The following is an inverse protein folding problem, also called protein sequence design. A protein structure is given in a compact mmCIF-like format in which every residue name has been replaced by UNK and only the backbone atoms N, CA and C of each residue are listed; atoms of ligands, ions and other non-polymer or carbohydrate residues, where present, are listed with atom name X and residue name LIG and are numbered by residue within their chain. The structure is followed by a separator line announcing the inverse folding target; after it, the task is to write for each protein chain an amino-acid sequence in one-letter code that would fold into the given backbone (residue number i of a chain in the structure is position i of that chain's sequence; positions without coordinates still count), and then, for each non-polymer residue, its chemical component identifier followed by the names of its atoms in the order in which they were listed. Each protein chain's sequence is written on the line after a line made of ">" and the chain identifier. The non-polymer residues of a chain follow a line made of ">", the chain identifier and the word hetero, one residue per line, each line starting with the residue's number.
data_IF_691002126030
#
_entry.id   IF_691002126030
#
_cell.length_a   1.000
_cell.length_b   1.000
_cell.length_c   1.000
_cell.angle_alpha   90.00
_cell.angle_beta   90.00
_cell.angle_gamma   90.00
#
_symmetry.space_group_name_H-M   'P 1'
#
loop_
_entity.id
_entity.type
_entity.pdbx_description
1 polymer ?
#
# COMPACT_ATOMS: atom_id res chain seq x y z
N UNK A 1 12.17 6.52 13.66
CA UNK A 1 11.26 5.62 14.14
C UNK A 1 10.73 7.02 15.16
N UNK A 2 9.56 6.98 15.77
CA UNK A 2 8.88 8.21 16.32
C UNK A 2 8.39 7.53 17.85
N UNK A 3 7.86 8.54 18.96
CA UNK A 3 6.87 8.29 19.79
C UNK A 3 5.51 8.75 19.12
N UNK A 4 4.31 8.21 19.76
CA UNK A 4 2.93 9.24 19.37
C UNK A 4 2.93 10.55 19.23
N UNK A 5 4.11 11.15 20.06
CA UNK A 5 4.22 12.83 20.20
C UNK A 5 5.34 13.22 19.15
N UNK A 6 6.23 12.64 18.39
CA UNK A 6 6.69 12.98 17.28
C UNK A 6 7.77 13.54 17.69
N UNK A 7 8.35 12.63 19.11
CA UNK A 7 9.71 12.41 19.08
C UNK A 7 10.79 11.29 18.49
N UNK A 8 11.75 11.88 17.80
CA UNK A 8 12.83 10.64 17.36
C UNK A 8 12.93 9.62 18.66
N UNK A 9 12.96 8.18 18.43
CA UNK A 9 13.49 7.45 19.19
C UNK A 9 14.41 6.63 18.53
N UNK A 10 14.61 6.57 17.17
CA UNK A 10 15.75 5.83 16.68
C UNK A 10 15.70 5.66 15.36
N UNK A 11 16.68 4.66 14.43
CA UNK A 11 16.28 4.46 13.04
C UNK A 11 17.17 3.16 13.33
N UNK A 12 16.49 2.07 11.88
CA UNK A 12 16.80 1.33 11.62
C UNK A 12 17.24 1.06 10.30
N UNK A 13 18.15 -0.12 9.53
CA UNK A 13 18.77 -0.58 8.11
C UNK A 13 20.31 0.41 7.98
N UNK A 14 20.56 -0.04 6.77
CA UNK A 14 21.23 0.75 5.82
C UNK A 14 21.57 -0.10 4.88
N UNK A 15 21.96 1.19 3.95
CA UNK A 15 22.40 0.25 2.11
C UNK A 15 22.71 -1.02 2.32
N UNK A 16 22.42 -2.27 1.70
CA UNK A 16 23.69 -3.47 1.44
C UNK A 16 22.42 -4.46 1.60
N UNK A 17 23.10 -5.79 1.18
CA UNK A 17 21.83 -7.09 1.42
C UNK A 17 22.19 -8.04 2.40
N UNK A 18 23.15 -7.39 3.03
CA UNK A 18 23.28 -7.93 4.72
C UNK A 18 22.17 -7.85 5.43
N UNK A 19 21.93 -9.05 7.01
CA UNK A 19 20.91 -8.85 7.66
C UNK A 19 20.40 -7.47 7.95
N UNK A 20 19.11 -7.05 7.90
CA UNK A 20 19.25 -5.85 8.88
C UNK A 20 19.26 -4.69 7.78
N UNK A 21 19.85 -5.23 6.29
CA UNK A 21 20.45 -3.60 5.44
C UNK A 21 19.20 -4.02 4.46
N UNK A 22 19.18 -2.87 3.73
CA UNK A 22 17.88 -2.54 2.78
C UNK A 22 18.90 -2.26 1.37
N UNK A 23 18.59 -2.15 0.08
CA UNK A 23 18.37 -1.97 -0.95
C UNK A 23 17.29 -1.00 -1.49
N UNK A 24 16.28 -1.53 -1.52
CA UNK A 24 14.76 -0.79 -2.09
C UNK A 24 13.93 -1.13 -1.27
N UNK A 25 13.89 -0.58 0.18
CA UNK A 25 12.44 -0.43 1.10
C UNK A 25 11.11 0.40 0.55
N UNK A 26 10.29 -0.05 -0.42
CA UNK A 26 9.25 0.10 -1.14
C UNK A 26 7.73 0.13 0.03
N UNK A 27 8.17 -0.70 0.83
CA UNK A 27 6.66 -1.01 1.41
C UNK A 27 7.23 -1.38 3.33
N UNK A 28 6.43 -0.88 4.05
CA UNK A 28 6.77 -0.94 5.40
C UNK A 28 5.55 -0.84 6.12
N UNK A 29 4.89 -1.97 6.77
CA UNK A 29 4.02 -2.25 7.41
C UNK A 29 4.48 -2.69 9.43
N UNK A 30 3.59 -2.85 10.11
CA UNK A 30 3.96 -3.16 11.48
C UNK A 30 2.89 -4.40 11.54
N UNK A 31 2.94 -5.14 12.19
CA UNK A 31 1.67 -6.05 13.04
C UNK A 31 1.51 -5.71 14.70
N UNK A 32 0.48 -6.20 14.75
CA UNK A 32 -0.27 -6.59 16.48
C UNK A 32 0.52 -6.72 17.40
N UNK A 33 1.91 -7.10 17.43
CA UNK A 33 2.85 -7.96 18.11
C UNK A 33 3.99 -6.35 18.05
N UNK A 34 4.00 -5.66 17.48
CA UNK A 34 4.87 -4.41 17.15
C UNK A 34 6.03 -4.66 16.27
N UNK A 35 6.14 -6.09 15.74
CA UNK A 35 6.92 -6.49 14.81
C UNK A 35 7.00 -5.36 13.48
N UNK A 36 7.88 -4.87 12.95
CA UNK A 36 7.90 -4.04 11.32
C UNK A 36 8.52 -5.14 10.32
N UNK A 37 7.65 -5.10 9.54
CA UNK A 37 8.31 -5.76 8.17
C UNK A 37 8.28 -4.45 6.84
N UNK A 38 10.02 -4.27 6.28
CA UNK A 38 9.70 -3.83 5.32
C UNK A 38 10.43 -4.49 4.26
N UNK A 39 9.76 -4.16 3.09
CA UNK A 39 9.77 -5.55 1.33
C UNK A 39 11.00 -4.27 0.88
N UNK A 40 11.87 -4.97 0.98
CA UNK A 40 12.99 -4.83 0.00
C UNK A 40 12.98 -5.72 -1.07
N UNK A 41 12.76 -4.55 -2.21
CA UNK A 41 12.28 -5.24 -3.29
C UNK A 41 13.34 -5.75 -3.79
N UNK A 42 15.04 -5.59 -3.91
CA UNK A 42 16.02 -5.51 -4.39
C UNK A 42 16.51 -4.54 -5.40
N UNK A 43 17.63 -4.50 -6.08
CA UNK A 43 18.30 -3.49 -6.91
C UNK A 43 17.98 -4.52 -8.16
N UNK A 44 17.30 -4.53 -9.16
CA UNK A 44 17.48 -4.34 -10.77
C UNK A 44 18.29 -3.45 -11.43
N UNK A 45 20.07 -3.77 -12.01
CA UNK A 45 20.60 -3.19 -12.34
C UNK A 45 19.92 -2.34 -13.41
N UNK A 46 19.23 -2.72 -14.20
CA UNK A 46 18.50 -2.21 -15.59
C UNK A 46 18.30 -0.67 -15.65
N UNK A 47 17.14 -0.71 -14.24
CA UNK A 47 16.71 0.93 -13.90
C UNK A 47 16.68 2.08 -13.47
N UNK A 48 18.15 2.61 -13.05
CA UNK A 48 18.61 3.05 -12.11
C UNK A 48 19.90 4.13 -12.15
N UNK A 49 21.01 3.22 -12.88
CA UNK A 49 21.84 4.26 -13.29
C UNK A 49 22.65 4.31 -12.58
N UNK A 50 22.69 3.74 -11.47
CA UNK A 50 23.58 3.78 -10.30
C UNK A 50 24.72 2.78 -10.30
N UNK A 51 25.81 2.36 -10.50
CA UNK A 51 26.45 1.29 -10.83
C UNK A 51 26.31 0.45 -9.07
N UNK A 52 26.00 -0.40 -8.97
CA UNK A 52 25.97 -1.36 -7.95
C UNK A 52 26.84 -2.57 -8.53
N UNK A 53 27.63 -3.05 -8.17
CA UNK A 53 28.34 -4.40 -8.41
C UNK A 53 27.07 -5.87 -7.90
N UNK A 54 27.40 -6.58 -8.24
CA UNK A 54 26.58 -8.32 -8.15
C UNK A 54 26.37 -8.33 -6.58
N UNK A 55 26.67 -7.95 -5.93
CA UNK A 55 26.58 -7.84 -4.18
C UNK A 55 25.44 -6.93 -4.08
N UNK A 56 25.11 -6.00 -4.75
CA UNK A 56 23.74 -5.13 -4.81
C UNK A 56 22.76 -5.83 -5.47
N UNK A 57 23.11 -6.92 -6.04
CA UNK A 57 21.63 -7.26 -7.12
C UNK A 57 21.47 -9.18 -5.75
N UNK A 58 20.04 -9.45 -6.63
CA UNK A 58 19.61 -10.63 -5.67
C UNK A 58 17.90 -10.29 -5.53
N UNK A 59 17.47 -11.66 -5.38
CA UNK A 59 15.94 -11.27 -5.00
C UNK A 59 14.98 -10.33 -4.30
N UNK A 60 13.88 -9.90 -4.70
CA UNK A 60 13.09 -9.52 -3.09
C UNK A 60 12.84 -10.17 -1.97
N UNK A 61 12.94 -9.22 -0.74
CA UNK A 61 12.40 -10.18 0.17
C UNK A 61 11.89 -9.36 1.25
N UNK A 62 11.62 -10.12 2.35
CA UNK A 62 11.04 -9.20 3.44
C UNK A 62 12.09 -9.04 4.67
N UNK A 63 12.04 -8.16 5.25
CA UNK A 63 13.30 -7.73 6.44
C UNK A 63 11.83 -7.80 7.75
N UNK A 64 12.12 -8.33 8.67
CA UNK A 64 11.31 -8.28 9.86
C UNK A 64 12.48 -7.54 11.11
N UNK A 65 11.94 -6.46 11.40
CA UNK A 65 12.48 -6.06 12.90
C UNK A 65 11.90 -6.09 14.34
N UNK A 66 11.56 -5.79 15.52
CA UNK A 66 10.80 -5.63 16.13
C UNK A 66 10.59 -4.00 16.42
N UNK A 67 10.01 -3.67 17.22
CA UNK A 67 9.54 -2.68 17.85
C UNK A 67 10.65 -1.63 18.38
N UNK A 68 11.71 -2.18 18.46
CA UNK A 68 12.70 -1.05 18.60
C UNK A 68 14.01 -1.13 17.62
N UNK A 69 13.77 -1.93 16.27
CA UNK A 69 14.25 -1.26 15.42
C UNK A 69 15.24 -2.94 14.99
N UNK A 70 15.35 -3.91 16.14
CA UNK A 70 16.33 -4.96 15.59
C UNK A 70 16.11 -6.14 14.88
N UNK A 71 16.98 -6.25 13.74
CA UNK A 71 16.95 -7.26 12.93
C UNK A 71 16.32 -8.26 13.79
N UNK A 72 15.53 -9.46 13.15
CA UNK A 72 15.40 -10.21 13.63
C UNK A 72 15.27 -11.63 12.81
N UNK A 73 14.94 -11.58 11.69
CA UNK A 73 14.82 -12.46 10.22
C UNK A 73 14.30 -11.74 9.02
N UNK A 74 14.41 -12.56 7.77
CA UNK A 74 13.96 -12.13 6.83
C UNK A 74 13.43 -13.46 6.27
N UNK A 75 12.59 -12.77 5.08
CA UNK A 75 11.66 -13.77 4.15
C UNK A 75 12.65 -13.75 2.28
N UNK A 76 12.92 -14.45 1.87
CA UNK A 76 13.57 -14.74 0.71
C UNK A 76 12.54 -14.78 -0.70
N UNK A 77 12.52 -13.95 -1.49
CA UNK A 77 11.36 -14.69 -2.32
C UNK A 77 12.47 -15.03 -3.69
N UNK A 78 11.52 -15.62 -4.56
CA UNK A 78 12.47 -16.46 -5.56
C UNK A 78 13.36 -14.76 -6.72
N UNK A 79 13.80 -15.24 -7.25
CA UNK A 79 14.74 -14.17 -8.26
C UNK A 79 13.51 -13.55 -9.23
N UNK A 80 12.82 -14.39 -9.64
CA UNK A 80 11.65 -13.81 -10.80
C UNK A 80 10.14 -13.63 -9.98
N UNK A 81 9.61 -12.88 -8.83
CA UNK A 81 9.08 -12.69 -7.93
C UNK A 81 9.50 -10.82 -8.02
N UNK A 82 8.43 -10.20 -7.77
CA UNK A 82 8.13 -9.08 -7.40
C UNK A 82 7.00 -8.63 -6.45
N UNK A 83 7.51 -7.68 -5.34
CA UNK A 83 6.34 -7.03 -4.28
C UNK A 83 5.54 -6.05 -4.66
N UNK A 84 4.04 -6.02 -4.97
CA UNK A 84 3.35 -4.82 -5.68
C UNK A 84 2.94 -4.22 -4.42
N UNK A 85 2.60 -4.40 -3.37
CA UNK A 85 1.74 -3.91 -2.30
C UNK A 85 2.22 -4.78 -0.81
N UNK A 86 1.98 -4.27 -0.32
CA UNK A 86 2.07 -5.34 1.83
C UNK A 86 0.92 -3.90 2.83
N UNK A 87 0.68 -5.01 3.62
CA UNK A 87 -0.31 -4.94 4.57
C UNK A 87 -0.25 -5.67 5.88
N UNK A 88 -0.19 -4.68 7.09
CA UNK A 88 -0.91 -5.48 8.28
C UNK A 88 -1.93 -6.51 7.92
N UNK A 89 -1.71 -7.91 8.46
CA UNK A 89 -2.27 -9.17 8.38
C UNK A 89 -3.21 -8.96 10.08
N UNK A 90 -4.69 -9.06 9.84
CA UNK A 90 -5.32 -9.40 11.15
C UNK A 90 -4.46 -10.58 11.63
N UNK A 91 -4.63 -10.40 12.99
CA UNK A 91 -4.04 -11.22 14.39
C UNK A 91 -2.43 -11.46 13.53
N UNK A 92 -1.63 -10.93 13.51
CA UNK A 92 -0.35 -10.93 13.67
C UNK A 92 0.54 -11.34 12.05
N UNK A 93 1.46 -10.98 11.69
CA UNK A 93 2.25 -11.06 10.28
C UNK A 93 1.79 -9.82 9.35
N UNK A 94 2.18 -10.48 7.84
CA UNK A 94 1.71 -9.25 6.37
C UNK A 94 1.05 -9.87 5.75
N UNK A 95 0.13 -9.47 4.89
CA UNK A 95 -0.19 -9.57 3.34
C UNK A 95 0.75 -9.28 2.32
N UNK A 96 1.15 -9.52 0.95
CA UNK A 96 1.95 -9.55 0.34
C UNK A 96 1.04 -9.47 -1.06
N UNK A 97 1.17 -9.16 -2.07
CA UNK A 97 1.01 -9.06 -3.84
C UNK A 97 2.28 -9.48 -4.13
N UNK A 98 1.39 -10.05 -4.71
CA UNK A 98 2.97 -11.16 -5.53
C UNK A 98 2.67 -11.39 -7.04
N UNK A 99 3.13 -11.29 -8.25
CA UNK A 99 2.94 -11.78 -9.21
C UNK A 99 3.17 -13.01 -9.60
N UNK A 100 2.11 -13.55 -10.14
CA UNK A 100 1.96 -14.86 -10.72
C UNK A 100 2.05 -15.05 -11.91
N UNK A 101 1.77 -16.21 -12.72
CA UNK A 101 1.80 -16.06 -14.50
C UNK A 101 0.13 -16.13 -14.80
N UNK A 102 -0.75 -16.24 -13.78
CA UNK A 102 -1.99 -15.83 -13.86
C UNK A 102 -2.73 -14.37 -13.37
N UNK A 103 -2.05 -13.77 -12.94
CA UNK A 103 -2.32 -12.50 -12.12
C UNK A 103 -1.42 -12.34 -11.03
N UNK A 104 -2.04 -11.22 -10.19
CA UNK A 104 -1.30 -11.34 -8.77
C UNK A 104 -2.06 -12.21 -7.68
N UNK A 105 -1.02 -12.46 -6.65
CA UNK A 105 -1.71 -13.65 -5.92
C UNK A 105 -1.39 -13.08 -4.26
N UNK A 106 -2.26 -12.41 -3.49
CA UNK A 106 -2.44 -12.29 -2.14
C UNK A 106 -1.94 -13.51 -1.76
N UNK A 107 -0.52 -13.03 -0.60
CA UNK A 107 -0.50 -14.46 -0.11
C UNK A 107 -0.01 -13.58 1.89
N UNK A 108 -0.12 -14.51 2.36
CA UNK A 108 -0.30 -13.66 3.84
C UNK A 108 1.24 -14.85 4.37
N UNK A 109 1.97 -14.13 5.41
CA UNK A 109 2.95 -14.60 6.27
C UNK A 109 2.93 -14.52 7.35
N UNK A 110 2.92 -15.75 8.75
CA UNK A 110 2.83 -15.43 10.19
C UNK A 110 3.69 -14.43 10.47
N UNK A 111 3.74 -13.84 11.84
CA UNK A 111 4.97 -13.03 12.53
C UNK A 111 6.00 -14.13 12.30
N UNK A 112 6.08 -14.99 12.08
CA UNK A 112 7.30 -15.89 11.89
C UNK A 112 7.94 -16.19 10.47
N UNK A 113 7.24 -15.30 9.74
CA UNK A 113 7.71 -15.48 8.15
C UNK A 113 8.15 -16.68 7.65
N UNK A 114 8.02 -17.83 8.09
CA UNK A 114 8.43 -19.52 7.53
C UNK A 114 7.74 -19.89 6.30
N UNK A 115 6.47 -19.65 6.44
CA UNK A 115 5.95 -20.12 4.90
C UNK A 115 4.88 -19.85 4.29
N UNK A 116 4.55 -18.84 2.80
CA UNK A 116 3.92 -18.26 2.45
C UNK A 116 2.52 -19.01 2.18
N UNK A 117 1.24 -18.89 2.90
CA UNK A 117 -0.03 -18.95 2.63
C UNK A 117 -1.19 -18.26 1.40
N UNK A 118 -1.39 -18.64 0.16
CA UNK A 118 -2.50 -18.04 -0.39
C UNK A 118 -3.53 -18.10 0.40
N UNK A 119 -3.78 -16.36 0.43
CA UNK A 119 -5.44 -15.97 0.52
C UNK A 119 -6.17 -15.73 -0.49
N UNK A 120 -7.07 -16.85 -0.54
CA UNK A 120 -8.18 -17.28 -1.69
C UNK A 120 -7.56 -17.20 -3.51
N UNK A 121 -8.36 -17.68 -4.01
CA UNK A 121 -8.15 -17.30 -5.65
C UNK A 121 -7.63 -15.91 -6.09
N UNK A 122 -6.47 -16.48 -7.26
CA UNK A 122 -5.73 -15.25 -7.76
C UNK A 122 -6.33 -13.93 -7.90
N UNK A 123 -6.26 -12.64 -7.85
CA UNK A 123 -6.53 -11.61 -7.62
C UNK A 123 -6.12 -11.07 -8.93
N UNK A 124 -7.58 -10.96 -9.89
CA UNK A 124 -6.95 -10.25 -11.23
C UNK A 124 -6.51 -9.26 -11.61
N UNK A 125 -5.69 -7.96 -10.86
CA UNK A 125 -5.52 -6.93 -11.17
C UNK A 125 -4.06 -6.57 -11.74
N UNK A 126 -4.38 -5.28 -12.20
CA UNK A 126 -3.08 -5.04 -13.17
C UNK A 126 -2.21 -4.15 -12.40
N UNK A 127 -2.72 -2.84 -11.47
CA UNK A 127 -2.41 -2.49 -10.55
C UNK A 127 -1.49 -2.48 -9.28
N UNK A 128 -2.94 -3.18 -8.38
CA UNK A 128 -2.32 -2.98 -6.43
C UNK A 128 -1.24 -2.35 -6.36
N UNK A 129 -1.07 -1.47 -5.88
CA UNK A 129 0.07 -1.00 -5.26
C UNK A 129 -0.33 -0.30 -3.93
N UNK A 130 -1.42 -0.40 -3.38
CA UNK A 130 -2.24 0.05 -2.01
C UNK A 130 -2.91 -1.14 -1.65
N UNK A 131 -2.85 -1.61 -0.33
CA UNK A 131 -3.67 -2.79 0.37
C UNK A 131 -3.40 -2.11 1.56
N UNK A 132 -4.86 -2.57 2.08
CA UNK A 132 -5.09 -2.55 3.61
C UNK A 132 -5.99 -3.97 4.29
N UNK A 133 -5.98 -4.18 5.40
CA UNK A 133 -6.38 -5.26 5.87
C UNK A 133 -7.66 -5.04 7.00
N UNK A 134 -8.45 -5.79 6.96
CA UNK A 134 -9.18 -5.99 8.11
C UNK A 134 -10.03 -7.26 8.69
N UNK A 135 -10.58 -7.28 9.72
CA UNK A 135 -11.14 -9.06 10.09
C UNK A 135 -11.89 -9.48 9.25
N UNK A 136 -12.36 -8.49 8.33
CA UNK A 136 -13.62 -9.14 7.27
C UNK A 136 -13.00 -9.50 5.97
N UNK A 137 -11.81 -8.87 5.92
CA UNK A 137 -10.97 -9.30 4.59
C UNK A 137 -10.14 -7.83 4.03
N UNK A 138 -9.99 -7.52 2.64
CA UNK A 138 -8.86 -6.52 1.74
C UNK A 138 -8.94 -5.68 1.10
N UNK A 139 -8.97 -4.41 1.77
CA UNK A 139 -8.87 -3.13 0.63
C UNK A 139 -7.93 -3.12 -0.46
N UNK A 140 -8.16 -2.86 -1.71
CA UNK A 140 -7.11 -2.67 -2.53
C UNK A 140 -7.66 -1.73 -3.34
N UNK A 141 -6.42 -1.23 -4.17
CA UNK A 141 -6.58 -0.13 -4.85
C UNK A 141 -6.16 -0.82 -6.23
N UNK A 142 -7.19 -1.16 -7.27
CA UNK A 142 -7.22 -1.65 -8.47
C UNK A 142 -7.45 -1.17 -9.49
N UNK A 143 -6.88 -1.25 -11.26
CA UNK A 143 -7.25 -0.88 -12.13
C UNK A 143 -8.92 -1.42 -12.88
N UNK A 144 -9.09 -0.14 -13.04
CA UNK A 144 -10.74 -1.00 -13.24
C UNK A 144 -10.58 -0.41 -15.17
N UNK A 145 -10.84 -1.91 -15.84
CA UNK A 145 -11.05 -1.70 -16.68
C UNK A 145 -12.39 -1.94 -17.43
N UNK A 146 -12.89 -0.50 -18.07
CA UNK A 146 -14.22 -0.40 -18.99
C UNK A 146 -14.13 -1.19 -20.20
N UNK A 147 -13.15 -1.83 -20.63
CA UNK A 147 -13.02 -2.84 -21.36
C UNK A 147 -14.17 -4.47 -21.18
N UNK A 148 -14.39 -4.42 -19.99
CA UNK A 148 -14.90 -5.43 -19.47
C UNK A 148 -16.27 -6.03 -20.09
N UNK A 149 -17.14 -4.60 -20.60
CA UNK A 149 -18.21 -4.71 -21.29
C UNK A 149 -18.13 -4.62 -22.54
N UNK A 150 -16.89 -5.05 -23.42
CA UNK A 150 -17.31 -5.47 -24.67
C UNK A 150 -16.10 -6.51 -24.63
N UNK A 151 -16.70 -7.50 -25.17
CA UNK A 151 -16.21 -9.07 -25.60
C UNK A 151 -16.12 -8.70 -27.36
N UNK A 152 -14.95 -8.27 -27.52
CA UNK A 152 -14.67 -7.86 -29.55
C UNK A 152 -14.47 -6.49 -29.75
N UNK A 153 -12.90 -6.04 -29.81
CA UNK A 153 -12.57 -4.97 -30.61
C UNK A 153 -11.71 -4.39 -29.84
N UNK A 154 -10.69 -3.38 -31.12
CA UNK A 154 -9.20 -2.54 -30.00
C UNK A 154 -10.18 -1.37 -29.10
N UNK A 155 -9.75 -0.79 -28.51
CA UNK A 155 -9.83 0.24 -27.73
C UNK A 155 -10.18 1.70 -28.52
N UNK A 156 -11.35 2.13 -28.28
CA UNK A 156 -11.89 3.07 -29.17
C UNK A 156 -11.13 4.57 -28.37
N UNK A 157 -10.90 5.52 -29.32
CA UNK A 157 -10.47 6.90 -28.21
C UNK A 157 -10.80 7.68 -27.15
N UNK A 158 -10.95 7.78 -26.15
CA UNK A 158 -11.87 8.41 -24.88
C UNK A 158 -12.17 6.97 -24.17
N UNK A 159 -11.28 5.79 -24.02
CA UNK A 159 -11.55 4.84 -23.49
C UNK A 159 -10.79 5.19 -21.81
N UNK A 160 -11.18 5.21 -20.56
CA UNK A 160 -10.77 5.63 -19.86
C UNK A 160 -10.70 4.36 -18.81
N UNK A 161 -9.19 4.11 -18.04
CA UNK A 161 -8.88 3.29 -16.90
C UNK A 161 -8.95 3.82 -15.83
N UNK A 162 -9.56 3.29 -14.93
CA UNK A 162 -9.65 4.67 -13.65
C UNK A 162 -9.04 3.28 -12.62
N UNK A 163 -8.65 4.39 -11.41
CA UNK A 163 -8.05 3.69 -10.35
C UNK A 163 -9.32 3.76 -9.11
N UNK A 164 -9.98 1.88 -8.94
CA UNK A 164 -10.74 1.79 -7.87
C UNK A 164 -10.04 1.59 -6.75
N UNK A 165 -11.14 1.05 -5.85
CA UNK A 165 -10.85 0.97 -4.76
C UNK A 165 -12.24 -0.41 -4.25
N UNK A 166 -11.68 -1.47 -4.33
CA UNK A 166 -12.27 -2.95 -4.45
C UNK A 166 -11.93 -3.63 -3.00
N UNK A 167 -13.65 -4.05 -2.74
CA UNK A 167 -13.67 -5.22 -1.02
C UNK A 167 -12.65 -6.50 -1.76
N UNK A 168 -12.13 -7.37 -1.07
CA UNK A 168 -11.53 -8.55 -1.48
C UNK A 168 -12.09 -9.11 0.23
N UNK A 169 -12.90 -10.24 -0.07
CA UNK A 169 -13.38 -11.12 1.35
C UNK A 169 -12.10 -12.04 1.55
N UNK A 170 -12.09 -12.53 3.13
CA UNK A 170 -11.14 -13.31 3.23
C UNK A 170 -10.37 -14.64 2.71
N UNK A 171 -11.56 -15.19 1.30
CA UNK A 171 -11.80 -16.09 0.71
C UNK A 171 -11.39 -15.49 -0.49
N UNK A 172 -11.00 -14.19 -0.73
CA UNK A 172 -9.92 -13.65 -2.13
C UNK A 172 -11.03 -13.31 -3.28
N UNK A 173 -12.50 -13.39 -2.70
CA UNK A 173 -13.65 -13.05 -3.72
C UNK A 173 -13.50 -11.70 -3.72
N UNK A 174 -13.74 -10.86 -4.92
CA UNK A 174 -13.43 -9.34 -5.26
C UNK A 174 -15.04 -8.86 -5.39
N UNK A 175 -15.46 -7.83 -4.39
CA UNK A 175 -17.07 -7.28 -4.02
C UNK A 175 -16.84 -6.16 -5.17
N UNK A 176 -17.94 -5.36 -5.07
CA UNK A 176 -18.09 -3.80 -5.51
C UNK A 176 -17.14 -3.10 -5.63
N UNK A 177 -16.47 -2.14 -6.58
CA UNK A 177 -15.89 -1.17 -5.84
C UNK A 177 -16.14 -0.15 -5.22
N UNK A 178 -15.90 0.59 -4.29
CA UNK A 178 -16.34 1.86 -3.36
C UNK A 178 -15.73 2.93 -3.63
N UNK A 179 -15.46 3.25 -4.52
CA UNK A 179 -14.68 4.65 -5.25
C UNK A 179 -15.51 5.86 -5.91
N UNK A 180 -16.56 5.81 -5.97
CA UNK A 180 -17.41 6.61 -7.18
C UNK A 180 -17.20 7.68 -7.39
N UNK A 181 -16.19 8.87 -6.12
CA UNK A 181 -15.96 9.59 -6.49
C UNK A 181 -14.26 9.99 -6.12
N UNK A 182 -13.40 9.22 -6.72
CA UNK A 182 -12.11 9.57 -6.45
C UNK A 182 -11.43 9.98 -7.90
N UNK A 183 -10.84 10.94 -7.67
CA UNK A 183 -10.86 12.25 -9.00
C UNK A 183 -9.13 12.11 -9.33
N UNK A 184 -8.25 11.72 -8.45
CA UNK A 184 -6.98 12.10 -8.26
C UNK A 184 -6.79 10.18 -8.52
N UNK A 185 -5.33 10.24 -8.18
CA UNK A 185 -4.23 9.04 -8.05
C UNK A 185 -4.38 8.70 -6.30
N UNK A 186 -4.80 7.42 -6.32
CA UNK A 186 -4.86 7.01 -5.18
C UNK A 186 -3.26 6.69 -4.64
N UNK A 187 -3.08 7.36 -3.69
CA UNK A 187 -1.52 7.41 -2.59
C UNK A 187 -0.88 6.58 -1.64
N UNK A 188 -2.38 5.80 -0.94
CA UNK A 188 -2.13 5.50 0.35
C UNK A 188 -3.68 4.41 0.87
N UNK A 189 -4.03 4.13 1.19
CA UNK A 189 -5.12 3.37 1.82
C UNK A 189 -4.65 2.71 3.14
N UNK A 190 -5.86 2.65 4.14
CA UNK A 190 -5.33 2.08 5.39
C UNK A 190 -7.18 1.87 6.67
N UNK A 191 -6.58 1.25 6.86
CA UNK A 191 -8.05 0.88 7.66
C UNK A 191 -7.81 1.13 9.15
N UNK A 192 -8.77 1.66 9.64
CA UNK A 192 -9.08 1.49 11.12
C UNK A 192 -9.90 -0.03 11.60
N UNK A 193 -8.94 -0.88 12.03
CA UNK A 193 -9.08 -2.63 12.43
C UNK A 193 -10.19 -2.71 13.87
N UNK A 194 -11.07 -1.34 14.26
CA UNK A 194 -11.70 -1.37 15.27
C UNK A 194 -13.12 -0.86 14.56
N UNK A 195 -12.92 -0.01 14.14
CA UNK A 195 -14.21 0.58 13.39
C UNK A 195 -14.75 -0.30 11.92
N UNK A 196 -13.64 -0.80 11.03
CA UNK A 196 -13.77 -1.08 9.76
C UNK A 196 -13.46 -0.15 8.48
N UNK A 197 -12.79 1.09 9.01
CA UNK A 197 -13.38 2.41 8.61
C UNK A 197 -12.34 2.38 7.28
N UNK A 198 -12.77 2.47 6.46
CA UNK A 198 -11.42 2.49 5.19
C UNK A 198 -11.06 4.10 4.76
N UNK A 199 -9.80 4.96 4.93
CA UNK A 199 -9.20 5.70 4.58
C UNK A 199 -8.34 5.61 3.29
N UNK A 200 -8.25 6.45 2.83
CA UNK A 200 -8.47 6.71 1.13
C UNK A 200 -8.00 8.22 0.80
N UNK A 201 -6.16 8.50 0.91
CA UNK A 201 -5.74 9.43 0.61
C UNK A 201 -5.61 9.69 -1.41
N UNK A 202 -6.10 10.71 -1.48
CA UNK A 202 -5.52 11.20 -3.05
C UNK A 202 -5.29 12.05 -3.29
N UNK A 203 -3.99 12.07 -4.35
CA UNK A 203 -3.59 13.31 -4.77
C UNK A 203 -4.14 13.17 -6.16
N UNK A 204 -4.40 14.65 -6.59
CA UNK A 204 -4.98 15.01 -7.81
C UNK A 204 -3.59 15.46 -8.54
N UNK A 205 -3.37 14.48 -9.57
CA UNK A 205 -2.39 14.88 -10.37
C UNK A 205 -1.63 16.42 -10.01
N UNK A 206 -0.59 16.97 -10.26
CA UNK A 206 0.15 18.25 -10.40
C UNK A 206 -0.16 18.33 -11.93
N UNK A 207 -0.91 18.34 -12.56
CA UNK A 207 -0.97 18.36 -14.00
C UNK A 207 -0.46 19.74 -14.09
N UNK A 208 1.21 19.64 -14.94
CA UNK A 208 1.37 20.63 -15.55
C UNK A 208 0.82 21.15 -16.33
N UNK A 209 0.00 21.16 -16.91
CA UNK A 209 -1.50 22.14 -17.62
C UNK A 209 -1.91 22.91 -16.63
N UNK A 210 -1.05 23.96 -16.19
CA UNK A 210 -2.11 25.58 -16.22
C UNK A 210 -3.06 25.57 -17.33
N UNK A 211 -3.89 25.11 -17.30
CA UNK A 211 -5.00 25.40 -18.10
C UNK A 211 -5.66 26.95 -17.64
N UNK A 212 -6.56 27.66 -18.01
CA UNK A 212 -6.49 28.86 -17.67
C UNK A 212 -7.78 29.33 -16.76
N UNK A 213 -7.96 28.39 -15.70
CA UNK A 213 -9.11 27.99 -15.05
C UNK A 213 -8.54 27.19 -13.89
N UNK A 214 -7.74 27.78 -12.77
CA UNK A 214 -7.24 27.00 -11.84
C UNK A 214 -8.28 26.13 -10.80
N UNK A 215 -9.43 26.88 -11.18
CA UNK A 215 -11.21 26.84 -10.05
C UNK A 215 -11.55 25.32 -10.27
N UNK A 216 -11.02 24.74 -11.18
CA UNK A 216 -11.38 23.17 -11.70
C UNK A 216 -11.00 22.08 -11.34
N UNK A 217 -9.80 22.36 -10.13
CA UNK A 217 -8.53 20.87 -10.09
C UNK A 217 -9.04 20.83 -8.57
N UNK A 218 -9.83 19.58 -8.38
CA UNK A 218 -9.54 19.17 -7.31
C UNK A 218 -8.43 19.35 -6.12
N UNK A 219 -8.78 19.59 -4.53
CA UNK A 219 -7.80 19.45 -3.58
C UNK A 219 -7.51 18.49 -3.23
N UNK A 220 -6.31 17.94 -2.55
CA UNK A 220 -5.75 16.57 -2.68
C UNK A 220 -6.16 16.60 -0.67
N UNK A 221 -6.90 15.10 -0.70
CA UNK A 221 -7.66 14.46 0.44
C UNK A 221 -7.52 13.32 0.72
N UNK A 222 -8.05 12.88 2.22
CA UNK A 222 -8.45 11.68 2.26
C UNK A 222 -10.13 11.19 2.47
N UNK A 223 -10.53 10.56 1.93
CA UNK A 223 -12.04 9.88 1.97
C UNK A 223 -11.65 9.34 3.04
N UNK A 224 -13.09 9.29 3.84
CA UNK A 224 -13.20 8.05 4.56
C UNK A 224 -14.71 7.20 4.32
N UNK A 225 -14.35 6.09 4.58
CA UNK A 225 -15.44 5.45 3.94
C UNK A 225 -15.99 4.26 5.20
N UNK A 226 -17.24 4.26 5.15
CA UNK A 226 -17.64 3.05 6.30
C UNK A 226 -17.37 1.93 6.32
N UNK A 227 -17.24 0.64 6.96
CA UNK A 227 -17.41 -0.77 6.52
C UNK A 227 -17.88 -1.09 5.45
N UNK A 228 -19.02 -0.68 4.82
CA UNK A 228 -20.23 -1.12 3.75
C UNK A 228 -19.14 -0.27 2.73
N UNK A 229 -18.32 0.58 2.81
CA UNK A 229 -17.83 1.27 1.89
C UNK A 229 -18.89 2.50 1.47
N UNK A 230 -19.36 3.27 2.05
CA UNK A 230 -20.35 3.95 1.67
C UNK A 230 -19.58 5.27 2.37
N UNK A 231 -19.25 6.06 1.41
CA UNK A 231 -18.25 7.35 2.06
C UNK A 231 -19.68 7.72 3.55
N UNK A 232 -18.38 8.64 4.71
CA UNK A 232 -19.10 9.03 5.70
C UNK A 232 -18.01 10.70 5.68
N UNK A 233 -17.16 11.08 5.30
CA UNK A 233 -16.40 11.92 5.73
C UNK A 233 -15.26 12.33 4.42
N UNK A 234 -14.73 13.44 4.33
CA UNK A 234 -13.34 13.61 3.52
C UNK A 234 -12.79 15.14 3.96
N UNK A 235 -11.51 15.05 3.65
CA UNK A 235 -10.96 16.16 4.71
C UNK A 235 -9.54 16.23 3.99
N UNK A 236 -9.23 18.19 3.65
CA UNK A 236 -8.21 17.95 2.88
C UNK A 236 -6.82 17.83 3.62
N UNK A 237 -5.77 17.47 2.63
CA UNK A 237 -4.20 16.96 3.18
C UNK A 237 -3.51 17.55 2.44
N UNK A 238 -1.98 18.09 2.10
CA UNK A 238 -0.87 18.05 1.50
C UNK A 238 -0.26 17.50 1.21
N UNK A 239 0.04 17.44 -0.18
CA UNK A 239 1.25 16.17 -0.91
C UNK A 239 1.48 15.04 0.04
N UNK A 240 0.00 14.46 -0.12
CA UNK A 240 -0.05 13.04 0.57
C UNK A 240 1.14 11.78 -0.40
N UNK A 241 2.54 11.63 0.16
CA UNK A 241 2.69 10.51 0.03
C UNK A 241 2.01 9.04 0.52
N UNK A 242 2.09 8.87 1.50
CA UNK A 242 1.52 7.64 2.40
C UNK A 242 1.02 7.58 3.37
N UNK A 243 0.03 6.73 3.65
CA UNK A 243 -0.66 6.83 5.27
C UNK A 243 -1.06 5.66 5.81
N UNK A 244 -0.96 5.85 7.03
CA UNK A 244 -0.98 4.64 7.72
C UNK A 244 -1.98 4.96 9.17
N UNK A 245 -2.39 4.29 9.57
CA UNK A 245 -3.78 4.07 11.18
C UNK A 245 -3.04 3.93 12.18
N UNK A 246 -2.92 4.56 13.78
CA UNK A 246 -2.56 3.90 14.88
C UNK A 246 -3.73 3.11 15.32
N UNK A 247 -3.03 2.56 16.08
CA UNK A 247 -3.78 1.88 17.19
C UNK A 247 -5.14 2.11 17.48
N UNK A 248 -5.45 3.78 17.86
CA UNK A 248 -6.57 4.57 18.54
C UNK A 248 -7.19 5.44 17.56
N UNK A 249 -6.63 4.78 15.93
CA UNK A 249 -7.68 5.28 15.12
C UNK A 249 -6.70 6.87 14.98
N UNK A 250 -6.39 7.27 14.80
CA UNK A 250 -5.46 8.35 14.65
C UNK A 250 -5.05 7.93 13.35
N UNK A 251 -5.07 9.06 11.91
CA UNK A 251 -4.72 9.03 10.61
C UNK A 251 -3.36 9.44 10.41
N UNK A 252 -2.44 8.96 9.95
CA UNK A 252 -0.99 9.30 10.05
C UNK A 252 -0.55 9.32 8.70
N UNK A 253 -0.41 10.82 7.69
CA UNK A 253 -0.01 11.14 6.36
C UNK A 253 1.32 11.48 6.09
N UNK A 254 2.01 10.79 5.51
CA UNK A 254 3.63 11.34 5.36
C UNK A 254 3.33 12.07 4.22
N UNK A 255 4.18 13.04 3.87
CA UNK A 255 3.88 14.64 2.89
C UNK A 255 6.24 13.90 2.77
N UNK A 256 6.36 14.93 1.93
CA UNK A 256 7.74 15.47 1.50
C UNK A 256 8.53 15.88 2.21
N UNK A 257 7.75 16.42 3.66
CA UNK A 257 8.49 17.02 4.33
C UNK A 257 7.91 16.93 6.04
N UNK A 258 6.88 16.19 6.12
CA UNK A 258 6.33 16.28 7.51
C UNK A 258 5.31 15.06 7.38
N UNK A 259 4.91 14.47 9.18
CA UNK A 259 3.62 13.90 8.98
C UNK A 259 2.78 14.42 9.67
N UNK A 260 1.28 14.34 8.81
CA UNK A 260 0.06 15.08 9.12
C UNK A 260 -0.68 13.97 10.47
N UNK A 261 -0.80 14.83 11.27
CA UNK A 261 -1.89 13.19 12.25
C UNK A 261 -3.14 13.86 12.52
N UNK A 262 -4.30 13.30 11.99
CA UNK A 262 -5.43 13.35 11.88
C UNK A 262 -5.88 13.06 13.35
N UNK A 263 -6.34 13.52 13.98
CA UNK A 263 -7.10 12.58 15.57
C UNK A 263 -8.58 12.77 15.27
N UNK A 264 -9.19 11.40 15.67
CA UNK A 264 -9.98 10.68 15.93
C UNK A 264 -11.24 12.00 16.70
N UNK A 265 -11.79 12.95 16.07
CA UNK A 265 -12.52 13.51 16.94
C UNK A 265 -12.21 15.06 16.81
N UNK A 266 -11.44 15.88 16.13
CA UNK A 266 -11.02 17.05 16.60
C UNK A 266 -10.48 17.50 15.46
N UNK A 267 -10.44 18.90 15.15
CA UNK A 267 -10.28 19.58 13.91
C UNK A 267 -8.49 20.05 13.32
#
# INVERSE_FOLDING_TARGET
>A
MFDGRGRFLGRFGGLGRGPGKLLSANFVVADGAGDVYVTDTGYHEKSSGIGGGPEMSGPPRVERFDRDGHFRNELRLSENSGIFGAASAPGGGIILVLPAATGRRLVRYSAALRRPRSIGPTFQTSGATHLSADRQGYWAEATWDTRRKRLAGPPASGEVVEDVIVRIDVHGRVGKHVSPDIAGSIVGIATDQTSGRLYVAESVRDVYEVGPNPATYGTNRVRVYDRNGKRIAAFPVQRPNAMAIGAHGDVYITTNREIQVFRRGGD
#
